data_IF_650871175605
#
_entry.id   IF_650871175605
#
_cell.length_a   1.000
_cell.length_b   1.000
_cell.length_c   1.000
_cell.angle_alpha   90.00
_cell.angle_beta   90.00
_cell.angle_gamma   90.00
#
_symmetry.space_group_name_H-M   'P 1'
#
loop_
_entity.id
_entity.type
_entity.pdbx_description
1 polymer ?
#
# COMPACT_ATOMS: atom_id res chain seq x y z
N UNK A 1 5.80 -2.35 34.26
CA UNK A 1 5.84 -2.73 33.69
C UNK A 1 5.16 -2.35 33.12
N UNK A 2 5.07 -2.92 33.30
CA UNK A 2 4.65 -2.79 31.74
C UNK A 2 4.57 -2.66 31.35
N UNK A 3 4.27 -2.01 31.51
CA UNK A 3 4.22 -2.20 30.75
C UNK A 3 4.96 -2.80 29.96
N UNK A 4 5.22 -2.99 30.49
CA UNK A 4 5.88 -3.66 29.33
C UNK A 4 5.07 -4.83 29.45
N UNK A 5 4.64 -5.24 30.32
CA UNK A 5 3.78 -6.36 30.61
C UNK A 5 2.26 -6.65 29.99
N UNK A 6 2.01 -5.16 29.39
CA UNK A 6 0.62 -5.15 29.35
C UNK A 6 0.87 -5.52 28.16
N UNK A 7 -0.60 -6.77 27.65
CA UNK A 7 -0.31 -6.80 26.23
C UNK A 7 -0.77 -6.11 24.95
N UNK A 8 0.24 -5.55 24.06
CA UNK A 8 -0.49 -4.15 23.78
C UNK A 8 -1.72 -4.54 22.68
N UNK A 9 -1.87 -5.63 21.75
CA UNK A 9 -2.47 -5.83 21.19
C UNK A 9 -4.45 -5.84 22.13
N UNK A 10 -4.28 -6.12 23.28
CA UNK A 10 -5.40 -6.23 23.90
C UNK A 10 -6.11 -4.65 24.35
N UNK A 11 -5.47 -4.09 23.94
CA UNK A 11 -5.68 -2.78 24.72
C UNK A 11 -5.76 -1.42 23.29
N UNK A 12 -5.42 -1.90 22.02
CA UNK A 12 -4.84 -1.20 21.14
C UNK A 12 -5.87 -0.97 19.84
N UNK A 13 -6.50 -0.53 19.26
CA UNK A 13 -7.15 -0.14 18.80
C UNK A 13 -6.63 -0.52 17.41
N UNK A 14 -7.51 -1.33 16.33
CA UNK A 14 -6.99 -1.71 15.48
C UNK A 14 -6.85 -0.58 14.06
N UNK A 15 -6.02 0.15 13.43
CA UNK A 15 -6.04 0.65 12.18
C UNK A 15 -6.21 0.17 11.17
N UNK A 16 -7.13 0.43 10.47
CA UNK A 16 -6.88 -0.39 8.99
C UNK A 16 -6.69 0.35 7.82
N UNK A 17 -6.13 -0.32 6.81
CA UNK A 17 -5.44 0.60 5.73
C UNK A 17 -5.87 -0.03 4.57
N UNK A 18 -6.47 0.27 4.12
CA UNK A 18 -6.85 0.05 2.21
C UNK A 18 -5.32 0.34 1.49
N UNK A 19 -5.09 -0.46 0.86
CA UNK A 19 -3.64 -0.51 -0.24
C UNK A 19 -4.38 -1.31 -1.69
N UNK A 20 -3.87 -0.31 -2.29
CA UNK A 20 -4.72 -0.25 -4.21
C UNK A 20 -2.73 -0.51 -4.41
N UNK A 21 -3.30 -2.36 -5.17
CA UNK A 21 -2.47 -2.56 -6.09
C UNK A 21 -3.11 -3.02 -7.34
N UNK A 22 -2.73 -1.32 -8.26
CA UNK A 22 -3.21 -1.47 -9.73
C UNK A 22 -1.61 -2.00 -10.00
N UNK A 23 -2.31 -2.89 -11.03
CA UNK A 23 -1.85 -3.47 -11.99
C UNK A 23 -2.39 -4.13 -13.37
N UNK A 24 -1.76 -3.01 -14.60
CA UNK A 24 -1.67 -2.98 -16.01
C UNK A 24 -1.43 -4.19 -16.62
N UNK A 25 -2.03 -4.59 -18.02
CA UNK A 25 -2.49 -5.74 -18.46
C UNK A 25 -0.79 -5.97 -19.26
N UNK A 26 0.44 -5.24 -18.96
CA UNK A 26 1.89 -5.92 -19.14
C UNK A 26 2.56 -6.20 -17.86
N UNK A 27 1.75 -6.33 -16.83
CA UNK A 27 1.59 -6.42 -15.51
C UNK A 27 2.93 -6.08 -14.71
N UNK A 28 3.22 -4.68 -15.25
CA UNK A 28 3.04 -3.55 -14.54
C UNK A 28 2.87 -3.19 -12.97
N UNK A 29 3.15 -2.69 -12.00
CA UNK A 29 2.28 -1.87 -10.95
C UNK A 29 2.86 -0.80 -10.24
N UNK A 30 1.66 -0.13 -10.10
CA UNK A 30 1.98 1.01 -9.58
C UNK A 30 2.16 1.36 -8.15
N UNK A 31 3.80 2.81 -8.23
CA UNK A 31 4.55 2.55 -7.03
C UNK A 31 4.05 4.44 -6.64
N UNK A 32 3.83 5.19 -5.61
CA UNK A 32 4.10 6.33 -5.54
C UNK A 32 4.50 7.00 -4.09
N UNK A 33 5.81 8.10 -4.64
CA UNK A 33 6.60 8.44 -3.38
C UNK A 33 5.69 9.06 -2.46
N UNK A 34 5.73 9.12 -1.09
CA UNK A 34 5.17 9.54 0.07
C UNK A 34 5.78 11.50 -0.09
N UNK A 35 4.68 12.04 -0.27
CA UNK A 35 5.22 13.47 0.04
C UNK A 35 6.09 14.06 1.04
N UNK A 36 6.64 15.58 0.79
CA UNK A 36 7.18 16.56 1.62
C UNK A 36 6.17 16.56 2.34
N UNK A 37 6.76 16.86 3.99
CA UNK A 37 5.85 16.78 5.10
C UNK A 37 5.26 15.83 5.68
N UNK A 38 5.41 14.66 4.91
CA UNK A 38 4.82 13.50 5.84
C UNK A 38 6.25 12.07 5.93
N UNK A 39 5.82 11.44 6.66
CA UNK A 39 7.18 10.31 7.30
C UNK A 39 7.34 9.57 6.48
N UNK A 40 8.66 9.11 6.51
CA UNK A 40 9.27 8.65 5.31
C UNK A 40 9.34 9.75 4.12
N UNK A 41 8.91 10.89 3.89
CA UNK A 41 8.68 11.50 2.85
C UNK A 41 10.07 11.22 1.53
N UNK A 42 9.32 10.70 0.64
CA UNK A 42 10.89 10.55 -0.83
C UNK A 42 10.49 8.46 -0.60
N UNK A 43 9.91 8.48 0.10
CA UNK A 43 9.70 6.53 0.31
C UNK A 43 9.12 6.19 -0.92
N UNK A 44 8.92 5.17 -1.28
CA UNK A 44 8.14 4.50 -2.24
C UNK A 44 7.12 3.36 -1.75
N UNK A 45 5.85 3.99 -2.30
CA UNK A 45 4.84 2.74 -1.48
C UNK A 45 3.49 2.63 -2.93
N UNK A 46 2.74 1.61 -2.48
CA UNK A 46 1.62 1.61 -2.65
C UNK A 46 0.93 2.46 -2.76
N UNK A 47 -0.27 3.02 -3.36
CA UNK A 47 -1.03 4.40 -3.04
C UNK A 47 -2.21 3.22 -2.14
N UNK A 48 -2.74 4.06 -1.14
CA UNK A 48 -4.08 3.87 -0.44
C UNK A 48 -4.12 4.97 0.83
N UNK A 49 -4.91 4.38 1.93
CA UNK A 49 -5.00 5.18 3.33
C UNK A 49 -6.17 4.43 3.93
N UNK A 50 -6.45 5.20 5.30
CA UNK A 50 -6.55 4.58 6.13
C UNK A 50 -8.48 4.38 6.10
N UNK A 51 -9.26 3.35 6.42
CA UNK A 51 -10.49 3.81 6.13
C UNK A 51 -10.77 4.47 7.51
N UNK A 52 -11.99 5.30 7.71
CA UNK A 52 -13.07 5.95 8.22
C UNK A 52 -13.94 5.06 8.58
N UNK A 53 -14.31 5.83 9.28
CA UNK A 53 -15.41 5.00 10.60
C UNK A 53 -16.70 4.53 9.07
N UNK A 54 -17.38 3.27 9.44
CA UNK A 54 -17.78 2.81 8.68
C UNK A 54 -17.76 2.35 7.35
N UNK A 55 -16.57 2.76 6.77
CA UNK A 55 -16.04 2.10 5.47
C UNK A 55 -15.89 0.49 5.53
N UNK A 56 -16.31 -0.36 4.37
CA UNK A 56 -15.41 -1.31 4.18
C UNK A 56 -14.06 -0.96 3.82
N UNK A 57 -13.07 -1.90 3.00
CA UNK A 57 -12.11 -1.89 2.45
C UNK A 57 -12.13 -1.29 1.35
N UNK A 58 -13.03 -1.71 0.62
CA UNK A 58 -13.07 -1.48 -1.03
C UNK A 58 -13.51 -0.10 -1.40
N UNK A 59 -15.16 0.71 -0.13
CA UNK A 59 -15.17 2.04 0.00
C UNK A 59 -14.15 2.74 0.17
N UNK A 60 -13.56 2.49 1.48
CA UNK A 60 -11.87 3.14 1.57
C UNK A 60 -11.03 3.01 0.26
N UNK A 61 -11.00 2.63 -0.35
CA UNK A 61 -9.93 2.70 -1.41
C UNK A 61 -10.21 2.96 -2.61
N UNK A 62 -11.95 3.18 -2.89
CA UNK A 62 -12.19 3.87 -3.89
C UNK A 62 -12.18 5.42 -3.65
N UNK A 63 -12.51 5.53 -1.99
CA UNK A 63 -12.46 7.41 -1.60
C UNK A 63 -11.00 7.60 -1.82
N UNK A 64 -10.07 6.38 -1.09
CA UNK A 64 -8.48 7.36 -1.32
C UNK A 64 -7.93 7.29 -2.32
N UNK A 65 -8.50 6.38 -3.66
CA UNK A 65 -7.24 6.69 -4.97
C UNK A 65 -7.97 7.97 -5.62
N UNK A 66 -8.87 8.27 -5.52
CA UNK A 66 -9.60 9.34 -5.91
C UNK A 66 -8.66 10.44 -5.26
N UNK A 67 -9.06 10.68 -4.21
CA UNK A 67 -8.31 11.89 -2.88
C UNK A 67 -6.85 11.94 -3.86
N UNK A 68 -6.34 10.54 -4.28
CA UNK A 68 -4.53 11.25 -4.06
C UNK A 68 -4.38 10.91 -5.43
N UNK A 69 -4.91 10.16 -6.60
CA UNK A 69 -4.25 9.99 -8.10
C UNK A 69 -4.94 10.16 -8.87
N UNK A 70 -7.06 9.91 -8.41
CA UNK A 70 -7.46 10.47 -9.87
C UNK A 70 -8.36 9.81 -10.04
N UNK A 71 -8.41 8.84 -9.86
CA UNK A 71 -9.03 7.77 -10.78
C UNK A 71 -10.22 7.08 -10.15
N UNK A 72 -11.18 6.67 -10.23
CA UNK A 72 -12.45 5.62 -10.12
C UNK A 72 -12.06 4.55 -10.08
N UNK A 73 -11.69 3.37 -9.74
CA UNK A 73 -11.18 1.84 -9.52
C UNK A 73 -12.68 1.27 -9.95
N UNK A 74 -12.67 0.22 -10.85
CA UNK A 74 -13.87 -0.56 -11.68
C UNK A 74 -14.08 -1.71 -11.01
N UNK A 75 -12.75 -2.05 -10.19
CA UNK A 75 -13.02 -3.70 -9.96
C UNK A 75 -11.81 -3.35 -8.55
N UNK A 76 -12.09 -4.60 -7.32
CA UNK A 76 -11.13 -4.29 -5.98
C UNK A 76 -11.27 -5.93 -5.61
N UNK A 77 -9.95 -6.49 -5.40
CA UNK A 77 -9.83 -7.91 -5.46
C UNK A 77 -9.13 -7.78 -4.34
N UNK A 78 -9.66 -8.48 -3.26
CA UNK A 78 -8.78 -8.99 -1.95
C UNK A 78 -7.91 -9.90 -2.23
N UNK A 79 -6.72 -9.70 -1.33
CA UNK A 79 -5.94 -10.07 -2.49
C UNK A 79 -4.55 -10.86 -0.89
N UNK A 80 -4.49 -9.96 -0.09
CA UNK A 80 -3.81 -9.84 1.08
C UNK A 80 -4.03 -9.40 2.14
N UNK A 81 -3.41 -9.58 3.35
CA UNK A 81 -3.49 -8.60 4.90
C UNK A 81 -2.36 -9.13 5.27
N UNK A 82 -1.56 -7.80 6.09
CA UNK A 82 -0.60 -7.87 7.03
C UNK A 82 -0.37 -6.91 7.96
N UNK A 83 -0.03 -7.49 9.71
CA UNK A 83 -0.68 -6.80 10.80
C UNK A 83 0.74 -6.45 11.22
N UNK A 84 1.07 -4.92 11.46
CA UNK A 84 1.70 -4.47 11.95
C UNK A 84 1.97 -4.25 13.83
N UNK A 85 2.73 -4.78 13.97
CA UNK A 85 2.60 -4.25 15.99
C UNK A 85 3.68 -3.02 16.16
N UNK A 86 2.90 -1.79 15.98
CA UNK A 86 3.56 -0.90 16.02
C UNK A 86 3.61 -0.42 17.47
N UNK A 87 4.52 -0.04 18.38
CA UNK A 87 4.73 0.71 19.54
C UNK A 87 3.11 1.25 19.96
N UNK A 88 2.84 2.43 18.83
CA UNK A 88 1.95 3.19 18.88
C UNK A 88 0.83 2.95 18.28
N UNK A 89 1.01 1.69 17.25
CA UNK A 89 -0.66 0.75 17.10
C UNK A 89 -0.50 -0.20 16.52
N UNK A 90 -1.56 -0.72 16.57
CA UNK A 90 -1.61 -2.11 15.56
C UNK A 90 -2.59 -1.56 14.19
N UNK A 91 -1.64 -2.33 13.24
CA UNK A 91 -2.58 -1.77 11.77
C UNK A 91 -2.39 -3.03 11.21
N UNK A 92 -3.05 -2.98 10.50
CA UNK A 92 -3.65 -4.14 9.44
C UNK A 92 -3.63 -3.32 7.99
N UNK A 93 -2.85 -3.70 7.25
CA UNK A 93 -2.57 -3.23 5.82
C UNK A 93 -3.67 -4.24 5.06
N UNK A 94 -4.53 -3.96 4.09
CA UNK A 94 -5.46 -4.56 3.52
C UNK A 94 -4.96 -4.14 1.69
N UNK A 95 -4.13 -5.54 1.40
CA UNK A 95 -4.18 -5.45 -0.10
C UNK A 95 -5.20 -5.79 -0.84
N UNK A 96 -5.25 -5.05 -1.93
CA UNK A 96 -6.50 -5.09 -3.21
C UNK A 96 -5.77 -5.26 -4.41
N UNK A 97 -5.78 -5.93 -5.18
CA UNK A 97 -5.45 -5.77 -6.39
C UNK A 97 -6.60 -5.00 -7.28
N UNK A 98 -6.10 -3.99 -8.16
CA UNK A 98 -6.93 -3.09 -9.45
C UNK A 98 -6.84 -3.56 -10.38
N UNK A 99 -7.23 -4.08 -11.45
CA UNK A 99 -6.82 -4.31 -12.76
C UNK A 99 -8.26 -3.08 -13.59
N UNK A 100 -8.31 -2.98 -13.26
CA UNK A 100 -9.71 -1.96 -14.15
C UNK A 100 -10.08 -0.64 -13.31
N UNK A 101 -9.67 0.45 -14.39
CA UNK A 101 -9.70 1.54 -13.60
C UNK A 101 -10.30 2.53 -14.72
N UNK A 102 -10.97 4.11 -14.50
CA UNK A 102 -11.38 4.83 -15.18
C UNK A 102 -10.68 6.29 -14.86
N UNK A 103 -10.40 7.03 -15.78
CA UNK A 103 -9.38 8.80 -15.54
C UNK A 103 -8.06 8.44 -15.64
N UNK A 104 -7.44 9.50 -15.92
CA UNK A 104 -5.77 9.58 -16.25
C UNK A 104 -5.12 9.93 -14.59
N UNK A 105 -4.26 9.20 -14.57
CA UNK A 105 -3.36 9.63 -12.93
C UNK A 105 -3.29 11.31 -12.92
N UNK A 106 -3.58 11.51 -11.89
CA UNK A 106 -3.19 12.54 -11.13
C UNK A 106 -2.31 13.07 -10.38
N UNK A 107 -1.39 13.41 -9.88
CA UNK A 107 -0.84 12.93 -8.38
C UNK A 107 -1.13 14.24 -7.74
N UNK A 108 -2.22 14.31 -6.99
CA UNK A 108 -3.03 15.22 -6.18
C UNK A 108 -2.40 15.81 -4.91
N UNK A 109 -1.27 15.08 -4.36
CA UNK A 109 -0.77 15.39 -3.54
C UNK A 109 1.12 15.90 -3.52
N UNK A 110 1.54 16.03 -4.94
CA UNK A 110 2.57 16.06 -5.27
C UNK A 110 3.64 15.56 -5.07
N UNK A 111 2.98 14.10 -5.01
CA UNK A 111 4.10 13.28 -5.00
C UNK A 111 4.51 12.71 -6.16
N UNK A 112 5.55 11.69 -6.47
CA UNK A 112 5.96 10.95 -7.62
C UNK A 112 4.83 9.93 -8.45
N UNK A 113 5.14 8.99 -9.33
CA UNK A 113 4.39 8.00 -9.35
C UNK A 113 5.34 6.95 -10.53
N UNK A 114 5.43 5.54 -10.41
CA UNK A 114 6.31 4.89 -11.17
C UNK A 114 5.46 3.53 -11.46
N UNK A 115 5.66 3.21 -12.55
CA UNK A 115 4.92 1.90 -12.79
C UNK A 115 6.08 1.01 -13.49
N UNK A 116 6.12 -0.05 -12.40
CA UNK A 116 7.62 -0.83 -12.23
C UNK A 116 7.34 -2.33 -12.56
N UNK A 117 8.20 -2.93 -12.33
CA UNK A 117 8.28 -4.87 -12.83
C UNK A 117 9.05 -5.25 -11.65
N UNK A 118 9.65 -6.24 -11.04
CA UNK A 118 10.66 -6.79 -10.70
C UNK A 118 11.74 -7.08 -11.15
N UNK A 119 12.94 -6.37 -10.84
CA UNK A 119 13.20 -5.99 -9.85
C UNK A 119 12.90 -4.27 -9.89
N UNK A 120 12.29 -3.73 -8.35
CA UNK A 120 11.78 -2.45 -8.83
C UNK A 120 13.02 -1.87 -8.41
N UNK A 121 13.46 -0.75 -9.16
CA UNK A 121 14.27 0.53 -9.42
C UNK A 121 14.53 1.72 -8.64
N UNK A 122 12.69 1.64 -8.23
CA UNK A 122 12.64 2.94 -7.19
C UNK A 122 13.11 2.46 -6.13
N UNK A 123 13.86 3.55 -5.14
CA UNK A 123 14.39 3.27 -3.83
C UNK A 123 14.76 4.92 -3.34
N UNK A 124 14.07 5.18 -1.94
CA UNK A 124 14.16 3.85 -0.99
C UNK A 124 12.66 3.28 -1.21
N UNK A 125 12.19 1.60 -0.61
CA UNK A 125 11.00 1.36 -0.70
C UNK A 125 10.41 1.61 0.83
N UNK A 126 9.18 1.52 1.35
CA UNK A 126 8.59 1.57 2.60
C UNK A 126 8.31 0.44 3.24
N UNK A 127 9.37 -0.03 3.95
CA UNK A 127 9.41 -2.08 4.74
C UNK A 127 8.14 -2.49 4.82
N UNK A 128 6.61 -1.52 4.68
CA UNK A 128 5.00 -2.49 4.46
C UNK A 128 5.37 -2.58 2.94
N UNK A 129 6.23 -2.28 2.29
CA UNK A 129 5.68 -2.62 0.77
C UNK A 129 6.60 -4.04 0.23
N UNK A 130 8.08 -4.13 0.90
CA UNK A 130 8.44 -5.72 1.28
C UNK A 130 7.59 -6.52 0.84
N UNK A 131 6.86 -7.43 1.54
CA UNK A 131 6.19 -7.99 1.79
C UNK A 131 5.52 -8.22 0.12
N UNK A 132 5.05 -7.29 -0.28
CA UNK A 132 4.24 -7.29 -1.96
C UNK A 132 4.94 -7.76 -2.67
N UNK A 133 5.92 -7.18 -2.87
CA UNK A 133 7.23 -7.55 -3.83
C UNK A 133 7.31 -8.91 -3.66
N UNK A 134 7.79 -9.72 -2.38
CA UNK A 134 7.89 -10.94 -2.18
C UNK A 134 6.83 -11.74 -2.86
N UNK A 135 5.34 -11.34 -2.47
CA UNK A 135 4.41 -12.02 -2.94
C UNK A 135 4.35 -12.09 -4.86
N UNK A 136 4.79 -10.65 -5.13
CA UNK A 136 4.39 -11.03 -6.76
C UNK A 136 5.60 -11.59 -7.02
N UNK A 137 6.93 -12.01 -7.01
CA UNK A 137 8.12 -13.03 -7.13
C UNK A 137 7.40 -14.17 -6.85
N UNK A 138 7.00 -14.78 -5.87
CA UNK A 138 6.65 -15.78 -5.93
C UNK A 138 5.55 -16.06 -6.86
N UNK A 139 4.31 -15.33 -7.95
CA UNK A 139 3.12 -15.22 -8.00
C UNK A 139 3.80 -15.68 -9.53
N UNK A 140 5.13 -14.92 -9.44
CA UNK A 140 5.63 -14.70 -11.25
C UNK A 140 6.41 -15.87 -11.45
N UNK A 141 7.42 -16.32 -10.31
CA UNK A 141 8.47 -17.19 -10.27
C UNK A 141 9.80 -16.32 -10.62
N UNK A 142 9.56 -15.27 -10.24
CA UNK A 142 10.84 -13.88 -9.96
C UNK A 142 12.06 -14.61 -8.95
N UNK A 143 13.04 -14.61 -9.07
CA UNK A 143 14.10 -15.30 -8.27
C UNK A 143 15.31 -13.95 -8.46
N UNK A 144 15.58 -13.60 -7.24
CA UNK A 144 16.67 -13.00 -6.97
C UNK A 144 16.16 -11.86 -5.77
N UNK A 145 17.15 -10.65 -6.48
CA UNK A 145 16.07 -9.88 -5.10
C UNK A 145 15.25 -8.91 -5.88
N UNK A 146 14.42 -8.73 -4.96
CA UNK A 146 13.14 -7.88 -5.83
C UNK A 146 13.51 -6.48 -5.73
N UNK A 147 14.32 -6.04 -4.90
CA UNK A 147 14.62 -4.35 -5.26
C UNK A 147 15.82 -4.32 -4.63
N UNK A 148 16.24 -3.03 -4.56
CA UNK A 148 17.64 -2.53 -4.63
C UNK A 148 17.94 -2.65 -3.00
N UNK A 149 19.20 -2.61 -1.84
CA UNK A 149 19.48 -3.20 -0.63
C UNK A 149 19.37 -1.96 -0.36
#
# INVERSE_FOLDING_TARGET
MVDADQPRSADRTLVQVAVGVLVRADQAFLLTSRPEGKAYAGYWEFPGGKLEAGETVEQALRRELQEEIGITIQNCEPWKTERIDYPHALVQLNFCKVTQWSGALQMREAQQFAWQQLPVDMAPVLPGTLPVLQWFAQERGFEGATHAA
#
